data_IF_215696334443
#
_entry.id   IF_215696334443
#
_cell.length_a   1.000
_cell.length_b   1.000
_cell.length_c   1.000
_cell.angle_alpha   90.00
_cell.angle_beta   90.00
_cell.angle_gamma   90.00
#
_symmetry.space_group_name_H-M   'P 1'
#
loop_
_entity.id
_entity.type
_entity.pdbx_description
1 polymer ?
#
# COMPACT_ATOMS: atom_id res chain seq x y z
N UNK A 1 5.41 14.98 3.88
CA UNK A 1 5.41 13.87 3.27
C UNK A 1 4.75 14.00 1.91
N UNK A 2 5.23 13.41 0.73
CA UNK A 2 4.25 13.92 -0.64
C UNK A 2 2.40 13.04 -0.52
N UNK A 3 1.68 14.49 -0.88
CA UNK A 3 0.61 14.07 -0.71
C UNK A 3 -0.10 12.19 -1.09
N UNK A 4 0.46 11.91 -2.26
CA UNK A 4 0.06 10.44 -2.57
C UNK A 4 0.87 9.79 -1.87
N UNK A 5 1.64 9.71 -1.27
CA UNK A 5 2.56 8.77 -0.54
C UNK A 5 1.71 8.52 0.04
N UNK A 6 1.25 9.63 1.24
CA UNK A 6 -0.01 9.60 2.24
C UNK A 6 -1.44 8.36 2.21
N UNK A 7 -1.84 8.83 0.93
CA UNK A 7 -2.56 8.40 0.49
C UNK A 7 -2.49 6.68 0.00
N UNK A 8 -1.54 6.14 -0.81
CA UNK A 8 -1.15 4.85 -0.87
C UNK A 8 -1.05 4.19 0.50
N UNK A 9 0.13 5.07 1.68
CA UNK A 9 -0.34 4.45 3.19
C UNK A 9 -1.57 4.11 3.67
N UNK A 10 -2.48 5.09 3.99
CA UNK A 10 -3.91 5.18 4.14
C UNK A 10 -4.25 3.71 3.53
N UNK A 11 -4.86 3.82 2.55
CA UNK A 11 -5.19 2.40 1.41
C UNK A 11 -5.05 1.66 1.58
N UNK A 12 -3.35 1.40 1.81
CA UNK A 12 -3.19 -0.40 2.29
C UNK A 12 -3.58 -0.65 4.04
N UNK A 13 -3.45 0.83 4.78
CA UNK A 13 -4.20 0.35 5.99
C UNK A 13 -5.45 -0.13 6.37
N UNK A 14 -6.04 0.64 5.56
CA UNK A 14 -7.65 0.53 5.17
C UNK A 14 -8.19 -1.07 4.88
N UNK A 15 -7.22 -1.54 4.22
CA UNK A 15 -7.40 -2.84 3.75
C UNK A 15 -6.74 -3.87 4.51
N UNK A 16 -5.82 -3.75 5.64
CA UNK A 16 -5.40 -4.43 6.13
C UNK A 16 -6.29 -4.42 7.51
N UNK A 17 -7.12 -3.43 8.24
CA UNK A 17 -7.73 -3.23 8.95
C UNK A 17 -9.07 -4.25 8.79
N UNK A 18 -9.66 -4.21 7.26
CA UNK A 18 -10.60 -5.19 6.73
C UNK A 18 -10.12 -6.40 6.74
N UNK A 19 -8.78 -7.03 7.57
CA UNK A 19 -8.59 -8.41 6.94
C UNK A 19 -8.03 -8.70 6.31
N UNK A 20 -7.41 -8.29 5.12
CA UNK A 20 -6.38 -8.23 4.02
C UNK A 20 -5.01 -8.44 4.74
N UNK A 21 -4.23 -9.65 4.28
CA UNK A 21 -2.82 -9.99 5.03
C UNK A 21 -1.92 -8.20 4.02
N UNK A 22 -1.50 -8.05 4.84
CA UNK A 22 -0.46 -6.98 4.10
C UNK A 22 0.46 -7.28 2.85
N UNK A 23 0.39 -8.43 2.21
CA UNK A 23 0.96 -8.53 1.19
C UNK A 23 0.35 -8.19 0.08
N UNK A 24 -0.82 -8.50 0.59
CA UNK A 24 -2.30 -8.58 -0.57
C UNK A 24 -2.48 -6.99 -0.51
N UNK A 25 -2.88 -6.56 0.73
CA UNK A 25 -3.07 -5.08 0.51
C UNK A 25 -1.91 -4.34 -0.16
N UNK A 26 -0.72 -4.52 0.11
CA UNK A 26 0.61 -3.60 -0.95
C UNK A 26 0.75 -4.17 -2.32
N UNK A 27 0.41 -5.38 -2.69
CA UNK A 27 0.36 -6.19 -4.05
C UNK A 27 -1.06 -5.02 -4.64
N UNK A 28 -2.20 -5.24 -3.79
CA UNK A 28 -3.57 -4.58 -4.74
C UNK A 28 -3.19 -3.04 -4.87
N UNK A 29 -2.97 -2.18 -4.25
CA UNK A 29 -2.76 -0.79 -4.02
C UNK A 29 -1.77 -0.02 -4.88
N UNK A 30 -0.44 -1.54 -4.92
CA UNK A 30 0.65 -0.74 -6.28
C UNK A 30 0.05 -0.99 -7.59
N UNK A 31 -1.32 -2.00 -7.90
CA UNK A 31 -1.07 -2.66 -9.14
C UNK A 31 -2.73 -1.19 -9.43
N UNK A 32 -3.49 -0.84 -8.48
CA UNK A 32 -4.14 0.32 -8.84
C UNK A 32 -3.56 1.87 -9.10
N UNK A 33 -2.56 1.98 -8.33
CA UNK A 33 -2.02 2.93 -7.92
C UNK A 33 -0.63 3.61 -9.16
N UNK A 34 -0.31 2.20 -10.04
CA UNK A 34 0.38 1.95 -11.28
C UNK A 34 1.78 2.01 -10.51
N UNK A 35 1.95 1.52 -9.53
CA UNK A 35 3.23 1.72 -8.46
C UNK A 35 3.99 0.07 -8.43
N UNK A 36 5.15 -0.06 -8.24
CA UNK A 36 5.38 -1.19 -8.19
C UNK A 36 5.72 -1.99 -6.56
N UNK A 37 5.19 -2.86 -6.01
CA UNK A 37 5.19 -3.51 -4.78
C UNK A 37 5.76 -3.79 -4.46
N UNK A 38 7.54 -3.90 -4.76
CA UNK A 38 8.61 -3.83 -4.15
C UNK A 38 9.44 -2.34 -3.75
N UNK A 39 8.76 -1.51 -4.14
CA UNK A 39 9.15 0.18 -3.81
C UNK A 39 8.25 0.05 -2.61
N UNK A 40 6.94 0.24 -2.62
CA UNK A 40 5.80 -0.49 -1.53
C UNK A 40 6.00 -1.04 -0.05
N UNK A 41 6.89 -2.28 -0.32
CA UNK A 41 7.20 -3.05 0.78
C UNK A 41 8.59 -2.22 1.25
N UNK A 42 9.49 -1.83 0.19
CA UNK A 42 10.69 -1.43 0.95
C UNK A 42 10.16 0.20 1.57
N UNK A 43 9.11 0.79 1.26
CA UNK A 43 8.66 2.06 2.11
C UNK A 43 8.18 1.75 3.63
N UNK A 44 7.44 0.25 3.56
CA UNK A 44 6.58 0.26 4.74
C UNK A 44 7.07 -0.85 5.70
N UNK A 45 8.93 -1.62 5.72
CA UNK A 45 9.67 -2.23 6.64
C UNK A 45 9.67 -1.02 7.93
#
# INVERSE_FOLDING_TARGET
MHPVLQAVIWDIAERVLDGMSRDEAIAQVANEHGLLAEDLHTLLQ
#
